data_IF_197774717662
#
_entry.id   IF_197774717662
#
_cell.length_a   1.000
_cell.length_b   1.000
_cell.length_c   1.000
_cell.angle_alpha   90.00
_cell.angle_beta   90.00
_cell.angle_gamma   90.00
#
_symmetry.space_group_name_H-M   'P 1'
#
loop_
_entity.id
_entity.type
_entity.pdbx_description
1 polymer ?
#
# COMPACT_ATOMS: atom_id res chain seq x y z
N UNK A 1 -9.78 -17.76 16.39
CA UNK A 1 -10.43 -16.65 17.51
C UNK A 1 -9.19 -15.66 17.14
N UNK A 2 -9.30 -14.21 16.92
CA UNK A 2 -8.43 -13.26 16.47
C UNK A 2 -8.18 -12.62 18.48
N UNK A 3 -7.29 -12.26 18.54
CA UNK A 3 -6.55 -12.04 19.42
C UNK A 3 -7.08 -10.78 19.82
N UNK A 4 -7.85 -10.46 20.86
CA UNK A 4 -8.36 -8.21 21.14
C UNK A 4 -6.91 -7.83 21.43
N UNK A 5 -7.11 -6.90 20.31
CA UNK A 5 -5.64 -5.79 20.76
C UNK A 5 -5.68 -4.54 20.51
N UNK A 6 -5.51 -3.52 21.48
CA UNK A 6 -6.04 -2.46 21.91
C UNK A 6 -5.41 -1.83 20.55
N UNK A 7 -6.37 -0.40 20.14
CA UNK A 7 -5.79 0.32 19.01
C UNK A 7 -4.73 1.31 19.87
N UNK A 8 -3.63 1.86 18.62
CA UNK A 8 -2.26 2.03 18.70
C UNK A 8 -2.27 3.61 19.06
N UNK A 9 -2.04 4.00 20.42
CA UNK A 9 -2.35 5.40 20.83
C UNK A 9 -2.34 6.60 19.60
N UNK A 10 -2.65 7.25 19.47
CA UNK A 10 -2.47 8.34 18.49
C UNK A 10 -0.86 9.27 18.54
N UNK A 11 0.16 9.41 17.58
CA UNK A 11 0.92 10.27 17.39
C UNK A 11 0.92 11.60 17.40
N UNK A 12 1.59 12.19 17.72
CA UNK A 12 1.63 13.96 17.61
C UNK A 12 1.02 14.15 15.93
N UNK A 13 0.74 15.35 15.50
CA UNK A 13 -0.02 15.66 14.39
C UNK A 13 0.89 16.46 14.22
N UNK A 14 1.71 16.60 14.72
CA UNK A 14 2.87 17.78 14.09
C UNK A 14 4.41 16.91 13.17
N UNK A 15 4.60 17.63 12.05
CA UNK A 15 5.58 17.29 11.25
C UNK A 15 6.39 18.50 10.62
N UNK A 16 7.19 18.56 10.29
CA UNK A 16 8.30 20.00 9.34
C UNK A 16 7.69 19.76 8.10
N UNK A 17 7.72 21.04 7.67
CA UNK A 17 7.66 21.29 6.61
C UNK A 17 8.12 19.96 5.19
N UNK A 18 9.39 20.12 5.42
CA UNK A 18 10.05 19.09 4.76
C UNK A 18 9.72 17.34 4.75
N UNK A 19 9.01 17.47 6.25
CA UNK A 19 8.91 15.96 6.55
C UNK A 19 7.57 15.78 5.48
N UNK A 20 6.50 16.53 5.62
CA UNK A 20 5.60 17.04 4.60
C UNK A 20 5.50 16.64 3.14
N UNK A 21 6.45 17.29 2.92
CA UNK A 21 6.64 17.68 1.17
C UNK A 21 7.70 16.24 0.75
N UNK A 22 8.15 15.31 1.64
CA UNK A 22 8.56 13.91 1.64
C UNK A 22 7.57 13.10 1.69
N UNK A 23 6.54 12.96 2.75
CA UNK A 23 5.66 11.95 2.20
C UNK A 23 4.44 12.31 1.49
N UNK A 24 4.14 13.74 0.97
CA UNK A 24 3.41 13.47 -0.51
C UNK A 24 4.03 12.85 -1.83
N UNK A 25 5.84 13.53 -1.85
CA UNK A 25 6.08 12.82 -2.42
C UNK A 25 6.36 11.12 -2.81
N UNK A 26 5.98 10.57 -1.50
CA UNK A 26 5.85 8.84 -1.63
C UNK A 26 4.59 8.66 -1.72
N UNK A 27 3.69 9.43 -1.31
CA UNK A 27 1.90 9.21 -1.53
C UNK A 27 1.94 9.14 -3.03
N UNK A 28 2.54 10.10 -3.93
CA UNK A 28 2.46 10.27 -5.10
C UNK A 28 3.22 8.96 -6.14
N UNK A 29 4.25 8.32 -5.20
CA UNK A 29 5.03 7.76 -6.15
C UNK A 29 4.46 6.18 -5.47
N UNK A 30 3.72 6.43 -4.70
CA UNK A 30 2.81 4.99 -4.43
C UNK A 30 1.68 4.90 -5.53
N UNK A 31 1.29 6.00 -5.79
CA UNK A 31 -0.18 5.78 -6.78
C UNK A 31 0.37 5.71 -8.20
N UNK A 32 1.48 5.98 -8.29
CA UNK A 32 2.08 5.64 -9.88
C UNK A 32 2.36 3.94 -10.11
N UNK A 33 3.21 3.21 -8.89
CA UNK A 33 3.29 1.89 -8.56
C UNK A 33 2.34 1.01 -8.47
N UNK A 34 0.96 1.67 -7.75
CA UNK A 34 -0.17 0.57 -7.69
C UNK A 34 -0.85 0.42 -8.67
N UNK A 35 -0.36 1.14 -9.98
CA UNK A 35 -0.92 1.08 -11.31
C UNK A 35 0.04 -0.18 -12.34
N UNK A 36 0.71 0.15 -11.88
CA UNK A 36 2.07 -0.88 -12.83
C UNK A 36 1.76 -1.90 -11.91
N UNK A 37 1.75 -2.27 -10.34
CA UNK A 37 1.25 -3.68 -9.83
C UNK A 37 -0.18 -4.10 -11.03
N UNK A 38 -1.08 -3.02 -10.39
CA UNK A 38 -2.42 -3.57 -10.80
C UNK A 38 -2.14 -4.25 -12.72
N UNK A 39 -1.87 -3.35 -13.20
CA UNK A 39 -1.59 -4.11 -14.46
C UNK A 39 -0.90 -5.09 -14.47
N UNK A 40 0.74 -5.55 -13.87
CA UNK A 40 1.05 -6.87 -13.69
C UNK A 40 -0.09 -8.53 -13.34
N UNK A 41 -0.49 -7.45 -12.20
CA UNK A 41 -1.51 -8.35 -11.64
C UNK A 41 -2.73 -8.96 -12.59
N UNK A 42 -2.99 -7.99 -12.87
CA UNK A 42 -4.17 -8.46 -14.46
C UNK A 42 -3.61 -8.87 -15.10
N UNK A 43 -2.48 -8.96 -15.58
CA UNK A 43 -1.71 -9.83 -16.70
C UNK A 43 -1.51 -11.48 -16.19
N UNK A 44 -0.98 -11.44 -15.08
CA UNK A 44 -0.82 -12.39 -14.71
C UNK A 44 -1.87 -13.30 -14.18
N UNK A 45 -3.46 -12.64 -14.31
CA UNK A 45 -4.20 -13.50 -13.97
C UNK A 45 -5.06 -14.28 -15.00
N UNK A 46 -4.54 -13.77 -16.11
CA UNK A 46 -5.39 -13.87 -17.43
C UNK A 46 -3.89 -15.17 -18.00
N UNK A 47 -3.04 -15.56 -17.53
CA UNK A 47 -1.59 -16.03 -18.15
C UNK A 47 -2.07 -17.61 -17.27
N UNK A 48 -2.80 -17.94 -16.26
CA UNK A 48 -3.58 -19.01 -15.66
C UNK A 48 -3.66 -19.16 -14.15
N UNK A 49 -4.01 -20.44 -13.63
CA UNK A 49 -4.29 -20.02 -12.36
C UNK A 49 -3.68 -19.58 -11.66
N UNK A 50 -5.02 -18.55 -11.00
CA UNK A 50 -4.93 -17.69 -9.37
C UNK A 50 -4.12 -18.23 -8.83
N UNK A 51 -4.45 -19.69 -8.37
CA UNK A 51 -3.72 -20.15 -6.48
C UNK A 51 -2.41 -21.08 -6.97
N UNK A 52 -1.36 -20.95 -8.49
CA UNK A 52 -0.58 -21.70 -8.85
C UNK A 52 0.05 -20.70 -9.76
N UNK A 53 0.08 -19.33 -9.82
CA UNK A 53 0.73 -18.48 -10.36
C UNK A 53 1.44 -18.00 -9.09
N UNK A 54 2.72 -17.98 -8.80
CA UNK A 54 3.82 -17.44 -8.17
C UNK A 54 4.09 -15.51 -8.37
N UNK A 55 3.73 -15.43 -9.57
CA UNK A 55 3.72 -13.94 -10.31
C UNK A 55 2.30 -13.48 -9.71
N UNK A 56 0.94 -13.97 -9.74
CA UNK A 56 -0.37 -13.26 -9.44
C UNK A 56 -0.02 -13.27 -7.44
N UNK A 57 0.66 -14.46 -6.74
CA UNK A 57 0.18 -14.25 -5.63
C UNK A 57 1.45 -13.08 -4.92
N UNK A 58 2.45 -12.80 -5.47
CA UNK A 58 3.40 -12.08 -5.20
C UNK A 58 2.68 -10.94 -5.93
N UNK A 59 2.07 -10.06 -6.80
CA UNK A 59 1.78 -8.75 -6.72
C UNK A 59 0.55 -8.78 -6.40
N UNK A 60 -0.69 -9.84 -5.90
CA UNK A 60 -0.99 -9.36 -4.67
C UNK A 60 -1.06 -9.23 -3.47
N UNK A 61 0.21 -9.70 -2.99
CA UNK A 61 0.85 -9.12 -1.86
C UNK A 61 1.55 -7.71 -1.96
N UNK A 62 2.24 -7.07 -3.13
CA UNK A 62 2.77 -6.40 -3.18
C UNK A 62 1.86 -5.22 -3.34
N UNK A 63 0.12 -5.36 -3.61
CA UNK A 63 -0.67 -4.31 -4.04
C UNK A 63 -1.37 -3.98 -3.01
N UNK A 64 -1.47 -5.47 -1.52
CA UNK A 64 -1.42 -4.96 -0.46
C UNK A 64 -1.22 -4.16 0.77
N UNK A 65 0.05 -3.99 0.10
CA UNK A 65 1.25 -3.50 0.96
C UNK A 65 1.28 -1.98 0.67
N UNK A 66 1.05 -1.86 -0.57
CA UNK A 66 0.70 -0.37 -1.15
C UNK A 66 -0.45 0.42 -1.02
N UNK A 67 -1.26 -0.42 -0.93
CA UNK A 67 -2.96 0.11 -0.57
C UNK A 67 -2.98 0.41 1.34
N UNK A 68 -2.06 -0.55 2.08
CA UNK A 68 -1.68 -0.25 3.47
C UNK A 68 -1.28 0.85 3.95
N UNK A 69 -0.14 1.46 3.20
CA UNK A 69 0.72 2.64 3.03
C UNK A 69 0.11 4.19 2.67
N UNK A 70 -0.55 3.68 1.02
CA UNK A 70 -1.46 4.71 1.18
C UNK A 70 -2.23 4.97 2.25
N UNK A 71 -3.29 4.22 2.04
CA UNK A 71 -4.26 4.44 3.47
C UNK A 71 -3.75 5.49 4.92
N UNK A 72 -2.45 4.70 5.24
CA UNK A 72 -1.91 5.50 6.52
C UNK A 72 -1.65 6.88 6.18
N UNK A 73 -0.76 7.41 4.63
CA UNK A 73 -0.72 8.48 4.54
C UNK A 73 -1.49 9.56 4.43
N UNK A 74 -2.38 8.94 3.52
CA UNK A 74 -3.76 9.47 3.81
C UNK A 74 -4.49 10.15 4.85
N UNK A 75 -4.07 9.19 5.79
CA UNK A 75 -5.37 9.50 7.22
C UNK A 75 -3.89 10.67 8.48
N UNK A 76 -2.31 10.79 7.50
CA UNK A 76 -1.78 11.34 8.34
C UNK A 76 -1.28 12.73 7.76
N UNK A 77 -1.57 12.89 6.46
CA UNK A 77 -1.00 14.20 6.16
C UNK A 77 -2.75 14.76 5.98
N UNK A 78 -3.28 15.64 6.18
CA UNK A 78 -4.43 16.50 6.96
C UNK A 78 -4.94 16.80 5.02
#
# INVERSE_FOLDING_TARGET
>A
MARWRPPQPRSSPHITAEGHAALEAELQGLWTRRADVTRHLSAAAAEGDRSENAEYIYRKKELREIDRRIRYLQKRIP
#
